data_IF_362364191573
#
_entry.id   IF_362364191573
#
_cell.length_a   1.000
_cell.length_b   1.000
_cell.length_c   1.000
_cell.angle_alpha   90.00
_cell.angle_beta   90.00
_cell.angle_gamma   90.00
#
_symmetry.space_group_name_H-M   'P 1'
#
loop_
_entity.id
_entity.type
_entity.pdbx_description
1 polymer ?
#
# COMPACT_ATOMS: atom_id res chain seq x y z
N UNK A 1 -70.50 -16.97 -24.93
CA UNK A 1 -69.46 -18.19 -25.56
C UNK A 1 -67.86 -18.17 -24.82
N UNK A 2 -67.82 -18.98 -23.21
CA UNK A 2 -67.22 -19.06 -22.41
C UNK A 2 -66.02 -19.90 -22.91
N UNK A 3 -64.63 -19.19 -23.17
CA UNK A 3 -63.58 -20.20 -23.06
C UNK A 3 -62.91 -20.26 -21.86
N UNK A 4 -62.73 -21.43 -21.28
CA UNK A 4 -61.67 -22.16 -20.51
C UNK A 4 -60.61 -21.75 -21.06
N UNK A 5 -59.61 -21.83 -20.01
CA UNK A 5 -58.33 -21.63 -20.14
C UNK A 5 -58.07 -23.12 -19.55
N UNK A 6 -57.36 -23.75 -19.67
CA UNK A 6 -56.79 -25.15 -19.21
C UNK A 6 -55.27 -24.90 -19.06
N UNK A 7 -54.74 -25.07 -17.81
CA UNK A 7 -53.71 -24.52 -17.09
C UNK A 7 -52.73 -26.10 -16.64
N UNK A 8 -51.92 -26.30 -17.69
CA UNK A 8 -51.20 -27.38 -17.78
C UNK A 8 -49.86 -27.18 -16.66
N UNK A 9 -49.90 -27.88 -15.72
CA UNK A 9 -48.46 -27.75 -14.50
C UNK A 9 -47.62 -28.90 -15.30
N UNK A 10 -46.47 -28.61 -15.55
CA UNK A 10 -45.11 -29.10 -15.60
C UNK A 10 -44.36 -29.02 -14.45
N UNK A 11 -44.66 -30.43 -14.02
CA UNK A 11 -44.14 -30.91 -13.05
C UNK A 11 -42.42 -31.26 -13.50
N UNK A 12 -41.63 -30.08 -12.62
CA UNK A 12 -40.10 -30.21 -13.07
C UNK A 12 -39.82 -30.68 -12.24
N UNK A 13 -39.12 -31.87 -12.40
CA UNK A 13 -38.48 -33.34 -11.25
C UNK A 13 -36.89 -32.52 -11.55
N UNK A 14 -36.39 -32.12 -9.78
CA UNK A 14 -35.36 -31.81 -9.50
C UNK A 14 -34.62 -32.98 -8.89
N UNK A 15 -33.72 -33.47 -9.82
CA UNK A 15 -32.47 -34.14 -9.53
C UNK A 15 -31.38 -33.70 -8.57
N UNK A 16 -31.12 -34.29 -7.34
CA UNK A 16 -30.34 -33.64 -6.33
C UNK A 16 -28.91 -34.87 -6.54
N UNK A 17 -27.97 -33.91 -7.14
CA UNK A 17 -26.85 -34.90 -7.55
C UNK A 17 -25.58 -34.43 -6.27
N UNK A 18 -25.53 -35.37 -5.24
CA UNK A 18 -24.94 -35.62 -4.06
C UNK A 18 -23.86 -35.83 -4.49
N UNK A 19 -22.78 -34.81 -4.76
CA UNK A 19 -21.21 -34.89 -5.53
C UNK A 19 -20.46 -34.91 -3.78
N UNK A 20 -20.49 -36.26 -3.24
CA UNK A 20 -19.51 -36.79 -2.11
C UNK A 20 -18.18 -36.14 -2.48
N UNK A 21 -17.48 -35.20 -1.53
CA UNK A 21 -16.00 -34.84 -1.53
C UNK A 21 -15.56 -35.37 -1.00
N UNK A 22 -14.78 -36.58 -1.19
CA UNK A 22 -13.14 -37.16 -0.69
C UNK A 22 -12.56 -36.52 -0.51
N UNK A 23 -11.77 -36.37 1.07
CA UNK A 23 -10.57 -35.67 1.22
C UNK A 23 -9.36 -36.17 0.53
N UNK A 24 -9.02 -35.03 -0.22
CA UNK A 24 -7.69 -35.34 -1.33
C UNK A 24 -6.51 -35.88 0.18
N UNK A 25 -5.97 -37.03 -0.29
CA UNK A 25 -4.51 -37.44 0.50
C UNK A 25 -3.25 -36.29 0.50
N UNK A 26 -3.37 -36.28 1.42
CA UNK A 26 -2.16 -35.46 1.96
C UNK A 26 -1.02 -35.86 1.18
N UNK A 27 0.43 -35.63 0.34
CA UNK A 27 1.44 -36.65 0.17
C UNK A 27 2.31 -36.40 1.62
N UNK A 28 2.21 -37.31 1.99
CA UNK A 28 3.49 -37.06 3.13
C UNK A 28 5.06 -37.40 2.87
N UNK A 29 5.38 -36.06 3.06
CA UNK A 29 6.93 -35.78 2.20
C UNK A 29 7.74 -35.87 3.62
N UNK A 30 7.72 -37.14 4.39
CA UNK A 30 8.66 -37.45 5.06
C UNK A 30 10.21 -37.33 4.80
N UNK A 31 10.66 -36.21 4.85
CA UNK A 31 12.58 -36.24 4.88
C UNK A 31 12.85 -36.95 5.65
N UNK A 32 14.21 -38.14 5.55
CA UNK A 32 14.70 -38.68 6.62
C UNK A 32 15.59 -37.82 7.17
N UNK A 33 15.16 -38.42 8.33
CA UNK A 33 16.08 -37.07 9.35
C UNK A 33 17.00 -38.11 9.81
N UNK A 34 18.63 -37.53 9.05
CA UNK A 34 19.64 -37.89 9.28
C UNK A 34 20.40 -37.66 10.48
N UNK A 35 20.52 -38.87 11.35
CA UNK A 35 20.37 -38.47 13.23
C UNK A 35 21.72 -38.39 13.18
N UNK A 36 22.80 -37.79 13.00
CA UNK A 36 24.28 -37.40 12.81
C UNK A 36 24.29 -36.76 14.44
N UNK A 37 24.73 -37.59 15.66
CA UNK A 37 24.68 -37.14 16.85
C UNK A 37 25.86 -36.91 16.87
N UNK A 38 26.77 -36.06 16.37
CA UNK A 38 27.93 -35.32 16.99
C UNK A 38 28.10 -34.11 17.35
N UNK A 39 28.54 -33.29 18.89
CA UNK A 39 28.70 -33.01 19.66
C UNK A 39 28.80 -31.17 18.77
N UNK A 40 27.94 -30.55 19.16
CA UNK A 40 27.62 -28.72 18.75
C UNK A 40 27.69 -28.47 19.99
N UNK A 41 29.02 -27.99 20.25
CA UNK A 41 28.65 -26.92 21.83
C UNK A 41 30.04 -26.33 21.05
N UNK A 42 29.01 -25.63 20.77
CA UNK A 42 29.32 -23.92 20.28
C UNK A 42 28.66 -23.01 19.66
N UNK A 43 28.46 -21.74 20.42
CA UNK A 43 27.86 -20.65 20.11
C UNK A 43 26.48 -20.47 19.58
N UNK A 44 25.61 -20.43 20.37
CA UNK A 44 24.27 -19.45 19.98
C UNK A 44 25.16 -18.33 19.12
N UNK A 45 24.87 -18.48 17.94
CA UNK A 45 25.20 -17.20 16.96
C UNK A 45 24.73 -15.50 17.15
N UNK A 46 25.19 -14.44 17.76
CA UNK A 46 24.67 -13.24 18.58
C UNK A 46 23.87 -12.72 17.17
N UNK A 47 22.43 -12.26 17.71
CA UNK A 47 21.88 -11.88 16.43
C UNK A 47 22.40 -10.81 15.14
N UNK A 48 23.69 -10.23 15.91
CA UNK A 48 24.44 -9.22 14.41
C UNK A 48 24.98 -10.33 13.85
N UNK A 49 25.80 -11.81 14.30
CA UNK A 49 26.42 -12.28 13.13
C UNK A 49 25.58 -12.90 11.71
N UNK A 50 24.43 -13.31 12.26
CA UNK A 50 23.60 -13.78 11.04
C UNK A 50 23.08 -12.72 9.98
N UNK A 51 23.56 -11.56 10.46
CA UNK A 51 23.09 -10.68 9.22
C UNK A 51 24.09 -10.10 8.34
N UNK A 52 25.95 -10.34 8.26
CA UNK A 52 26.53 -9.84 7.71
C UNK A 52 26.93 -10.71 6.59
N UNK A 53 26.19 -11.81 6.37
CA UNK A 53 26.41 -12.31 4.98
C UNK A 53 25.18 -12.81 4.39
N UNK A 54 23.97 -11.99 4.21
CA UNK A 54 23.42 -11.57 3.33
C UNK A 54 22.77 -10.56 2.69
N UNK A 55 23.20 -9.97 1.59
CA UNK A 55 23.31 -8.65 0.51
C UNK A 55 21.94 -7.97 1.14
N UNK A 56 20.87 -9.24 1.28
CA UNK A 56 19.95 -8.35 1.17
C UNK A 56 19.43 -7.54 2.38
N UNK A 57 20.22 -8.34 3.70
CA UNK A 57 20.49 -7.52 4.88
C UNK A 57 20.89 -5.98 5.24
N UNK A 58 22.20 -6.28 4.62
CA UNK A 58 22.95 -5.18 4.60
C UNK A 58 22.28 -3.68 4.25
N UNK A 59 21.69 -3.75 2.86
CA UNK A 59 20.39 -3.11 2.04
C UNK A 59 20.03 -2.30 3.22
N UNK A 60 18.91 -3.33 4.41
CA UNK A 60 18.22 -3.20 5.38
C UNK A 60 18.67 -2.31 6.24
N UNK A 61 19.67 -2.00 6.82
CA UNK A 61 20.69 -1.74 7.44
C UNK A 61 21.06 -0.32 7.45
N UNK A 62 21.13 0.17 6.22
CA UNK A 62 21.52 1.92 5.99
C UNK A 62 20.58 2.99 5.97
N UNK A 63 20.76 3.73 6.96
CA UNK A 63 19.88 4.83 7.51
C UNK A 63 19.49 5.49 6.18
N UNK A 64 18.04 6.03 6.52
CA UNK A 64 17.54 6.40 5.37
C UNK A 64 18.02 8.27 5.73
N UNK A 65 18.82 8.29 4.20
CA UNK A 65 19.34 9.17 4.42
C UNK A 65 19.09 10.78 3.48
N UNK A 66 19.14 11.37 3.02
CA UNK A 66 18.74 13.03 1.57
C UNK A 66 19.77 13.76 2.16
N UNK A 67 20.53 14.67 0.93
CA UNK A 67 20.89 15.65 1.21
C UNK A 67 19.87 17.15 1.47
N UNK A 68 20.51 17.85 1.79
CA UNK A 68 20.01 19.32 2.38
C UNK A 68 18.54 19.09 3.29
N UNK A 69 18.12 18.19 4.14
CA UNK A 69 16.75 17.45 4.62
C UNK A 69 16.33 18.95 5.85
N UNK A 70 15.05 19.32 5.41
CA UNK A 70 14.59 20.48 6.15
C UNK A 70 13.75 19.96 7.22
N UNK A 71 13.37 20.99 8.52
CA UNK A 71 12.31 20.19 9.40
C UNK A 71 11.17 20.36 8.67
N UNK A 72 10.39 18.98 8.64
CA UNK A 72 8.42 19.28 8.68
C UNK A 72 8.40 20.77 8.84
N UNK A 73 7.63 21.72 7.93
CA UNK A 73 6.72 22.47 8.22
C UNK A 73 5.18 21.96 8.95
N UNK A 74 4.63 20.73 8.93
CA UNK A 74 3.45 20.32 9.04
C UNK A 74 3.67 18.97 9.98
N UNK A 75 3.20 19.10 11.11
CA UNK A 75 3.15 18.21 12.22
C UNK A 75 2.21 17.08 12.56
N UNK A 76 0.67 17.06 11.15
CA UNK A 76 0.01 16.11 11.47
C UNK A 76 -0.31 15.79 9.97
N UNK A 77 -0.08 14.54 10.13
CA UNK A 77 -0.37 13.50 8.60
C UNK A 77 -1.78 13.27 8.45
N UNK A 78 -1.99 12.77 7.46
CA UNK A 78 -3.19 12.02 6.96
C UNK A 78 -3.86 13.08 6.94
N UNK A 79 -4.08 14.17 6.48
CA UNK A 79 -4.79 15.39 6.30
C UNK A 79 -5.75 15.27 5.05
N UNK A 80 -6.68 15.80 5.00
CA UNK A 80 -7.52 15.52 3.40
C UNK A 80 -6.42 16.71 2.08
N UNK A 81 -6.39 15.74 1.51
CA UNK A 81 -5.66 16.44 0.34
C UNK A 81 -6.34 17.46 -0.47
N UNK A 82 -6.21 18.58 -0.50
CA UNK A 82 -7.34 19.31 -1.67
C UNK A 82 -7.20 19.33 -2.90
N UNK A 83 -7.84 19.44 -3.73
CA UNK A 83 -8.12 18.97 -4.97
C UNK A 83 -8.77 20.27 -6.04
N UNK A 84 -8.43 20.46 -7.24
CA UNK A 84 -8.93 21.44 -8.15
C UNK A 84 -9.57 20.59 -8.96
N UNK A 85 -11.01 21.22 -10.04
CA UNK A 85 -11.66 20.52 -11.20
C UNK A 85 -11.56 20.67 -12.13
N UNK A 86 -10.97 20.29 -13.07
CA UNK A 86 -10.96 20.52 -14.71
C UNK A 86 -11.63 19.71 -15.38
N UNK A 87 -12.79 20.25 -15.58
CA UNK A 87 -13.51 19.45 -16.70
C UNK A 87 -14.17 18.29 -16.03
N UNK A 88 -14.77 18.35 -15.06
CA UNK A 88 -15.54 17.05 -14.07
C UNK A 88 -14.28 16.27 -13.92
N UNK A 89 -13.03 16.90 -13.89
CA UNK A 89 -11.75 15.35 -13.34
C UNK A 89 -11.27 16.66 -11.93
N UNK A 90 -11.18 15.48 -10.89
CA UNK A 90 -10.63 15.78 -9.79
C UNK A 90 -9.13 15.76 -9.68
N UNK A 91 -8.15 16.83 -10.09
CA UNK A 91 -6.65 16.81 -9.86
C UNK A 91 -6.15 17.14 -8.67
N UNK A 92 -5.15 16.28 -8.34
CA UNK A 92 -4.41 16.30 -6.94
C UNK A 92 -3.01 16.38 -7.47
N UNK A 93 -2.27 17.25 -6.45
CA UNK A 93 -0.63 17.66 -6.51
C UNK A 93 0.06 16.91 -5.50
N UNK A 94 0.92 16.46 -5.46
CA UNK A 94 1.45 15.74 -4.90
C UNK A 94 3.47 15.61 -4.94
N UNK A 95 3.97 15.94 -4.10
CA UNK A 95 5.22 15.99 -4.08
C UNK A 95 6.17 15.03 -3.03
N UNK A 96 6.63 14.31 -3.55
CA UNK A 96 7.78 13.68 -2.77
C UNK A 96 9.07 14.10 -2.60
N UNK A 97 9.24 14.15 -0.78
CA UNK A 97 10.38 15.01 -0.97
C UNK A 97 10.91 14.63 0.31
N UNK A 98 12.04 14.32 1.56
CA UNK A 98 12.43 14.08 2.55
C UNK A 98 12.27 15.32 3.64
N UNK A 99 12.03 14.99 4.77
CA UNK A 99 11.79 15.80 5.34
C UNK A 99 12.74 15.38 7.25
N UNK A 100 12.82 16.43 7.96
CA UNK A 100 12.88 16.36 9.57
C UNK A 100 11.76 15.92 10.16
N UNK A 101 11.13 14.69 10.21
CA UNK A 101 9.73 14.23 10.99
C UNK A 101 9.72 14.34 12.29
N UNK A 102 9.08 15.09 12.82
CA UNK A 102 8.95 15.03 14.16
C UNK A 102 7.65 13.37 14.66
N UNK A 103 8.32 12.48 15.83
CA UNK A 103 8.06 11.26 15.79
C UNK A 103 7.37 11.21 17.26
N UNK A 104 8.47 11.79 18.33
CA UNK A 104 8.01 11.62 19.80
C UNK A 104 8.52 12.95 19.73
N UNK A 105 8.11 13.52 21.32
CA UNK A 105 8.63 14.95 21.74
C UNK A 105 10.68 15.08 21.71
N UNK A 106 11.02 15.46 20.99
CA UNK A 106 12.29 15.79 20.94
C UNK A 106 13.43 14.87 20.17
N UNK A 107 12.11 13.74 19.38
CA UNK A 107 12.82 12.74 18.55
C UNK A 107 12.75 13.10 16.73
N UNK A 108 12.92 13.54 15.97
CA UNK A 108 13.01 13.46 14.72
C UNK A 108 13.79 13.12 13.96
N UNK A 109 13.18 12.21 12.99
CA UNK A 109 13.73 10.93 11.77
C UNK A 109 13.95 11.78 10.44
N UNK A 110 14.75 11.11 9.99
CA UNK A 110 14.48 11.30 8.16
C UNK A 110 13.38 10.64 7.91
N UNK A 111 12.58 11.23 6.99
CA UNK A 111 11.52 10.68 6.43
C UNK A 111 11.19 11.18 5.22
N UNK A 112 10.69 9.77 3.71
CA UNK A 112 10.12 10.19 2.77
C UNK A 112 8.88 10.29 3.01
N UNK A 113 8.35 11.43 2.13
CA UNK A 113 7.05 11.95 2.73
C UNK A 113 6.52 12.70 0.79
N UNK A 114 4.93 12.28 1.19
CA UNK A 114 4.20 13.08 0.38
C UNK A 114 3.56 14.24 1.07
N UNK A 115 3.76 15.39 0.18
CA UNK A 115 3.71 16.72 0.79
C UNK A 115 4.53 17.05 2.35
N UNK A 116 4.89 16.56 2.48
CA UNK A 116 6.10 17.09 3.32
C UNK A 116 5.33 16.19 5.10
N UNK A 117 4.28 15.03 4.89
CA UNK A 117 3.73 14.68 6.14
C UNK A 117 3.92 13.17 5.85
N UNK A 118 3.68 12.68 7.23
CA UNK A 118 3.74 11.03 7.39
C UNK A 118 2.74 10.27 8.53
N UNK A 119 1.66 9.92 7.81
CA UNK A 119 1.28 9.70 6.65
C UNK A 119 1.24 10.37 5.60
N UNK A 120 1.43 10.13 4.35
CA UNK A 120 0.81 11.34 3.47
C UNK A 120 -0.10 11.79 3.16
N UNK A 121 -0.67 12.98 2.96
CA UNK A 121 -1.95 13.36 2.47
C UNK A 121 -3.36 12.34 2.27
N UNK A 122 -4.31 12.43 2.88
CA UNK A 122 -5.30 11.63 2.64
C UNK A 122 -6.41 12.08 1.04
N UNK A 123 -6.17 10.94 0.21
CA UNK A 123 -7.26 11.59 -1.02
C UNK A 123 -8.35 10.66 -0.39
N UNK A 124 -9.41 11.54 -0.65
CA UNK A 124 -10.79 10.77 -0.79
C UNK A 124 -11.57 11.55 -1.98
N UNK A 125 -12.48 10.65 -2.83
CA UNK A 125 -12.97 10.70 -3.77
C UNK A 125 -14.60 10.20 -3.52
N UNK A 126 -15.61 9.93 -4.23
CA UNK A 126 -16.51 9.22 -4.81
C UNK A 126 -16.29 8.04 -5.88
N UNK A 127 -16.74 6.52 -5.94
CA UNK A 127 -16.67 5.76 -6.78
C UNK A 127 -17.57 6.33 -8.33
N UNK A 128 -16.83 6.30 -9.23
CA UNK A 128 -16.81 6.56 -10.49
C UNK A 128 -16.43 8.27 -10.96
N UNK A 129 -15.35 8.92 -9.96
CA UNK A 129 -14.79 9.61 -10.47
C UNK A 129 -13.74 9.32 -11.10
N UNK A 130 -13.19 10.54 -12.19
CA UNK A 130 -12.73 10.62 -12.80
C UNK A 130 -11.19 11.57 -11.78
N UNK A 131 -9.80 10.85 -11.66
CA UNK A 131 -9.08 11.28 -10.77
C UNK A 131 -7.98 11.65 -11.64
N UNK A 132 -6.82 12.77 -11.48
CA UNK A 132 -5.79 12.79 -11.85
C UNK A 132 -4.89 13.20 -10.98
N UNK A 133 -3.98 12.67 -10.66
CA UNK A 133 -2.95 12.77 -9.61
C UNK A 133 -1.42 12.82 -10.05
N UNK A 134 -0.71 14.14 -10.36
CA UNK A 134 0.34 14.95 -10.60
C UNK A 134 1.46 14.52 -9.58
N UNK A 135 2.75 13.59 -9.71
CA UNK A 135 3.32 13.84 -8.53
C UNK A 135 4.91 14.35 -9.58
N UNK A 136 5.21 14.93 -8.52
CA UNK A 136 6.51 15.38 -8.66
C UNK A 136 7.65 14.88 -7.62
N UNK A 137 8.73 14.31 -8.11
CA UNK A 137 9.75 13.62 -7.51
C UNK A 137 10.72 14.33 -6.76
N UNK A 138 10.60 14.68 -5.16
CA UNK A 138 11.97 15.39 -5.44
C UNK A 138 12.63 15.19 -4.53
N UNK A 139 12.57 13.87 -3.93
CA UNK A 139 13.07 12.48 -3.80
C UNK A 139 15.07 12.50 -4.25
N UNK A 140 15.95 12.18 -3.30
CA UNK A 140 17.33 11.71 -4.26
C UNK A 140 17.46 10.57 -5.07
N UNK A 141 16.01 10.01 -4.36
CA UNK A 141 16.14 8.45 -5.78
C UNK A 141 15.14 8.38 -6.58
N UNK A 142 14.97 7.53 -7.29
CA UNK A 142 13.55 7.00 -8.10
C UNK A 142 12.16 6.78 -6.90
N UNK A 143 11.16 6.74 -7.66
CA UNK A 143 10.07 6.33 -7.04
C UNK A 143 8.76 6.10 -8.30
N UNK A 144 7.73 5.57 -7.34
CA UNK A 144 6.70 5.35 -8.32
C UNK A 144 5.50 5.41 -7.20
N UNK A 145 3.79 5.55 -7.61
CA UNK A 145 3.05 4.92 -6.25
C UNK A 145 2.07 3.88 -7.37
N UNK A 146 1.96 2.97 -6.40
CA UNK A 146 0.87 2.01 -6.33
C UNK A 146 0.01 2.69 -5.42
N UNK A 147 -1.62 2.17 -5.85
CA UNK A 147 -2.75 2.57 -5.65
C UNK A 147 -3.17 1.15 -5.02
N UNK A 148 -2.88 0.56 -3.48
CA UNK A 148 -3.16 -0.89 -3.29
C UNK A 148 -4.42 -0.95 -3.15
N UNK A 149 -4.91 -1.76 -4.09
CA UNK A 149 -6.45 -2.29 -3.80
C UNK A 149 -7.51 -1.51 -4.81
N UNK A 150 -7.20 -0.44 -5.73
CA UNK A 150 -7.47 -0.08 -6.61
C UNK A 150 -7.59 -0.52 -7.68
N UNK A 151 -8.73 -0.32 -8.41
CA UNK A 151 -8.79 -0.81 -9.63
C UNK A 151 -8.29 0.13 -10.70
N UNK A 152 -6.85 0.02 -11.18
CA UNK A 152 -6.17 1.07 -12.13
C UNK A 152 -6.35 0.49 -13.55
N UNK A 153 -5.85 1.24 -14.74
CA UNK A 153 -5.08 0.63 -16.14
C UNK A 153 -3.86 -0.08 -16.05
N UNK A 154 -3.67 -0.31 -16.28
CA UNK A 154 -1.94 -1.55 -15.80
C UNK A 154 -0.95 -0.05 -15.82
N UNK A 155 -0.93 0.65 -17.07
CA UNK A 155 0.12 1.92 -17.26
C UNK A 155 0.04 2.70 -15.97
N UNK A 156 -0.86 2.45 -15.00
CA UNK A 156 -1.31 3.46 -14.15
C UNK A 156 -1.46 2.83 -12.59
N UNK A 157 -0.50 1.25 -12.56
CA UNK A 157 -0.40 0.20 -11.49
C UNK A 157 1.03 0.57 -10.37
N UNK A 158 2.05 1.40 -10.93
CA UNK A 158 3.01 2.18 -10.28
C UNK A 158 3.88 0.81 -10.26
N UNK A 159 4.10 -0.05 -10.85
CA UNK A 159 5.10 -1.14 -10.63
C UNK A 159 6.25 -0.92 -11.75
N UNK A 160 6.98 -0.46 -10.83
CA UNK A 160 8.82 -0.41 -11.73
C UNK A 160 8.96 -1.25 -12.35
N UNK A 161 9.57 -0.69 -14.10
CA UNK A 161 9.73 -1.98 -15.02
C UNK A 161 9.29 -2.74 -15.42
N UNK A 162 7.53 -2.57 -14.71
CA UNK A 162 6.10 -3.84 -15.16
C UNK A 162 5.28 -2.88 -15.61
N UNK A 163 4.77 -2.18 -14.83
CA UNK A 163 3.80 -0.74 -15.76
C UNK A 163 4.27 0.51 -16.08
N UNK A 164 5.48 1.10 -15.76
CA UNK A 164 6.10 2.26 -15.62
C UNK A 164 7.51 2.31 -15.54
N UNK A 165 7.98 3.01 -16.08
CA UNK A 165 8.98 3.31 -15.34
C UNK A 165 9.16 4.01 -14.14
N UNK A 166 10.86 4.03 -13.18
CA UNK A 166 10.44 5.07 -12.42
C UNK A 166 10.67 6.62 -12.72
N UNK A 167 9.86 7.14 -11.84
CA UNK A 167 9.91 8.69 -11.53
C UNK A 167 11.12 9.49 -11.21
N UNK A 168 12.18 9.59 -11.76
CA UNK A 168 13.37 10.23 -11.52
C UNK A 168 13.48 11.16 -10.78
N UNK A 169 14.41 10.98 -9.83
CA UNK A 169 14.93 12.99 -9.21
C UNK A 169 14.46 14.02 -10.04
N UNK A 170 13.50 15.16 -9.66
CA UNK A 170 12.78 15.87 -10.49
C UNK A 170 11.66 15.73 -11.36
N UNK A 171 11.91 14.98 -11.81
CA UNK A 171 10.78 14.52 -13.28
C UNK A 171 9.45 14.44 -12.20
N UNK A 172 8.33 14.58 -12.95
CA UNK A 172 6.85 14.78 -13.06
C UNK A 172 6.32 13.79 -13.56
N UNK A 173 5.16 12.68 -12.42
CA UNK A 173 4.21 11.84 -13.58
C UNK A 173 2.61 12.12 -13.38
N UNK A 174 1.68 11.32 -14.07
CA UNK A 174 0.43 11.93 -13.84
C UNK A 174 -0.43 10.53 -13.90
N UNK A 175 -1.05 10.22 -12.88
CA UNK A 175 -1.70 9.19 -12.89
C UNK A 175 -3.33 9.53 -13.30
N UNK A 176 -3.70 8.45 -14.37
CA UNK A 176 -5.29 9.04 -14.24
C UNK A 176 -6.11 7.77 -14.37
N UNK A 177 -7.18 7.74 -13.81
CA UNK A 177 -8.11 6.58 -13.52
C UNK A 177 -9.40 6.56 -13.33
N UNK A 178 -10.36 6.13 -12.78
CA UNK A 178 -11.50 6.27 -12.96
C UNK A 178 -11.54 5.18 -11.02
N UNK A 179 -12.21 6.57 -10.37
CA UNK A 179 -12.16 6.03 -9.06
C UNK A 179 -12.78 4.91 -8.63
N UNK A 180 -12.40 3.16 -7.96
CA UNK A 180 -13.23 2.20 -8.12
C UNK A 180 -12.29 0.72 -7.83
N UNK A 181 -13.01 0.12 -6.91
CA UNK A 181 -14.46 0.00 -6.45
C UNK A 181 -14.53 0.99 -4.93
N UNK A 182 -15.90 1.35 -4.21
CA UNK A 182 -15.89 1.99 -3.23
C UNK A 182 -15.06 1.33 -1.90
N UNK A 183 -14.13 1.70 -1.06
CA UNK A 183 -13.62 0.93 -0.14
C UNK A 183 -12.22 2.14 1.00
N UNK A 184 -11.77 1.61 1.95
CA UNK A 184 -10.78 2.22 2.14
C UNK A 184 -9.21 1.60 1.81
N UNK A 185 -8.90 2.34 1.49
CA UNK A 185 -7.85 1.73 0.27
C UNK A 185 -6.25 2.52 0.90
N UNK A 186 -4.92 2.49 0.50
CA UNK A 186 -3.64 2.88 0.27
C UNK A 186 -3.25 3.16 -1.20
N UNK A 187 -2.64 4.69 -0.75
CA UNK A 187 -1.42 4.57 -2.16
C UNK A 187 0.44 4.65 -0.83
N UNK A 188 0.91 4.07 -2.09
CA UNK A 188 2.28 3.74 -1.40
C UNK A 188 3.67 3.81 -2.28
N UNK A 189 4.87 4.18 -2.16
CA UNK A 189 5.71 3.61 -3.43
C UNK A 189 5.73 2.37 -3.28
N UNK A 190 6.22 2.12 -4.76
CA UNK A 190 6.69 0.38 -5.38
C UNK A 190 8.25 0.56 -5.79
N UNK A 191 8.55 1.35 -5.45
CA UNK A 191 9.92 1.23 -5.75
C UNK A 191 11.05 1.66 -4.37
N UNK A 192 11.51 0.40 -4.82
CA UNK A 192 12.34 -0.18 -3.43
C UNK A 192 11.01 0.22 -2.22
N UNK A 193 10.66 -0.96 -2.33
CA UNK A 193 8.98 -0.46 -1.28
C UNK A 193 9.13 -0.82 0.72
N UNK A 194 10.61 -2.20 0.95
CA UNK A 194 11.22 -2.04 1.85
C UNK A 194 11.36 -0.92 2.26
N UNK A 195 12.21 -0.06 1.28
CA UNK A 195 13.19 1.64 2.29
C UNK A 195 12.05 2.49 1.88
N UNK A 196 11.14 2.44 0.89
CA UNK A 196 10.33 3.71 0.31
C UNK A 196 9.27 4.11 1.45
N UNK A 197 8.53 2.94 1.95
CA UNK A 197 7.39 2.72 2.32
C UNK A 197 7.67 2.66 3.95
N UNK A 198 8.82 2.12 4.36
CA UNK A 198 9.57 2.15 5.59
C UNK A 198 10.11 3.68 5.93
N UNK A 199 10.39 4.57 5.37
CA UNK A 199 10.88 5.54 5.37
C UNK A 199 9.57 6.79 5.68
N UNK A 200 7.98 6.28 4.90
CA UNK A 200 7.24 7.29 5.27
C UNK A 200 6.41 7.29 3.93
N UNK A 201 6.96 6.64 2.63
CA UNK A 201 6.02 7.10 1.43
C UNK A 201 4.91 6.49 1.22
N UNK A 202 3.45 6.27 2.48
CA UNK A 202 2.56 5.42 2.15
C UNK A 202 1.18 6.71 2.28
N UNK A 203 0.11 6.86 2.33
CA UNK A 203 -0.81 7.92 2.92
C UNK A 203 -2.21 6.39 2.18
N UNK A 204 -3.28 7.18 3.21
CA UNK A 204 -4.90 6.84 3.04
C UNK A 204 -5.56 7.26 1.63
N UNK A 205 -5.78 6.26 1.02
CA UNK A 205 -6.83 6.39 -0.32
C UNK A 205 -8.35 5.72 0.10
N UNK A 206 -9.28 6.57 -0.12
CA UNK A 206 -11.15 6.31 0.48
C UNK A 206 -11.60 6.75 -0.76
N UNK A 207 -12.28 6.00 -1.21
CA UNK A 207 -13.28 6.07 -2.52
C UNK A 207 -14.53 5.29 -1.48
N UNK A 208 -15.64 6.28 -1.83
CA UNK A 208 -16.86 6.93 -0.85
C UNK A 208 -18.27 5.73 -1.78
N UNK A 209 -18.96 5.32 -1.59
CA UNK A 209 -19.72 4.38 -2.27
C UNK A 209 -20.22 6.63 -3.18
N UNK A 210 -20.75 5.44 -4.24
CA UNK A 210 -21.70 6.51 -4.93
C UNK A 210 -23.31 6.82 -4.72
N UNK A 211 -23.59 5.40 -3.91
CA UNK A 211 -25.01 5.62 -3.17
C UNK A 211 -24.49 5.92 -1.59
N UNK A 212 -25.07 7.17 -0.93
CA UNK A 212 -24.68 7.37 0.47
C UNK A 212 -24.81 6.01 1.02
N UNK A 213 -24.47 5.48 2.04
CA UNK A 213 -24.92 4.54 3.16
C UNK A 213 -26.37 5.61 3.91
N UNK A 214 -27.61 4.17 3.98
CA UNK A 214 -28.74 5.11 4.91
C UNK A 214 -28.46 5.08 6.35
N UNK A 215 -27.33 4.32 7.14
CA UNK A 215 -27.36 4.86 8.29
C UNK A 215 -25.51 5.15 8.32
N UNK A 216 -25.04 6.33 8.04
CA UNK A 216 -23.51 6.57 8.07
C UNK A 216 -23.14 6.55 9.66
N UNK A 217 -22.17 6.32 10.27
CA UNK A 217 -21.39 6.46 11.29
C UNK A 217 -21.56 7.98 11.75
N UNK A 218 -21.80 7.98 13.38
CA UNK A 218 -21.67 9.34 13.60
C UNK A 218 -20.05 9.61 14.18
N UNK A 219 -19.27 8.85 13.45
CA UNK A 219 -17.63 9.25 13.48
C UNK A 219 -17.04 8.13 12.64
N UNK A 220 -16.67 9.00 11.92
CA UNK A 220 -15.42 8.51 10.57
C UNK A 220 -13.66 9.33 10.74
N UNK A 221 -13.25 7.75 11.09
CA UNK A 221 -11.92 8.21 11.49
C UNK A 221 -11.31 7.05 10.50
N UNK A 222 -9.87 7.78 10.27
CA UNK A 222 -9.17 6.96 9.61
C UNK A 222 -7.72 7.11 10.28
N UNK A 223 -7.27 5.78 10.67
CA UNK A 223 -5.90 5.41 11.19
C UNK A 223 -5.08 5.12 10.59
N UNK A 224 -3.82 4.91 10.27
CA UNK A 224 -2.79 4.18 9.70
C UNK A 224 -2.05 4.29 10.54
N UNK A 225 -1.59 2.73 11.20
CA UNK A 225 -0.60 2.27 12.05
C UNK A 225 0.51 1.78 10.64
N UNK A 226 1.76 2.21 11.15
CA UNK A 226 3.00 1.83 10.61
C UNK A 226 4.34 1.64 11.66
N UNK A 227 5.22 0.88 11.66
CA UNK A 227 6.85 0.77 12.31
C UNK A 227 7.81 1.68 11.67
N UNK A 228 8.21 1.91 12.77
CA UNK A 228 9.92 2.72 12.10
C UNK A 228 10.67 2.50 13.09
N UNK A 229 11.61 1.62 12.05
CA UNK A 229 12.89 1.18 12.42
C UNK A 229 14.07 2.23 13.05
N UNK A 230 14.39 2.24 13.93
CA UNK A 230 15.39 3.43 14.79
C UNK A 230 16.35 2.84 15.79
N UNK A 231 17.69 3.09 15.26
CA UNK A 231 18.84 2.84 16.04
C UNK A 231 19.44 4.02 16.13
N UNK A 232 19.69 4.55 17.37
CA UNK A 232 20.92 5.59 17.83
C UNK A 232 20.50 7.30 17.08
N UNK A 233 18.93 7.11 17.09
CA UNK A 233 18.26 8.23 16.67
C UNK A 233 18.17 8.27 14.96
N UNK A 234 18.72 7.66 14.05
CA UNK A 234 18.73 7.38 12.78
C UNK A 234 17.41 6.34 12.47
N UNK A 235 16.69 6.50 11.14
CA UNK A 235 16.04 5.66 10.78
C UNK A 235 16.33 4.62 9.79
N UNK A 236 16.28 3.78 9.35
CA UNK A 236 16.31 2.35 8.80
C UNK A 236 15.19 2.15 8.21
N UNK A 237 15.62 1.53 6.98
CA UNK A 237 14.55 0.32 6.19
C UNK A 237 14.10 -0.70 7.05
N UNK A 238 12.13 -0.93 7.19
CA UNK A 238 11.28 -1.78 7.88
C UNK A 238 11.91 -3.31 7.34
#
# INVERSE_FOLDING_TARGET
>A
MRIKKTMIFSLMALALILSACAPAATPNNTMPMNNDNSNVTDGIPTPGSMMADNPGAAHMMEPITAPNVQPATETAGGQPLAYREEDGIKVFELTTKAVQWPILDGVTVTAYTYNGTVPGPMIRVTEGDQVRIIIKNELPDPTTIHWHGVEVPNAMDGVPGVTQDPIQPGETFTYEFIAKPAGTFMYHSHFEGDVQVGAGLYAPFIIDPKEPEANPPAVDKVLMISELRMTDGETFAA
#
